data_IF_419063520714
#
_entry.id   IF_419063520714
#
_cell.length_a   1.000
_cell.length_b   1.000
_cell.length_c   1.000
_cell.angle_alpha   90.00
_cell.angle_beta   90.00
_cell.angle_gamma   90.00
#
_symmetry.space_group_name_H-M   'P 1'
#
loop_
_entity.id
_entity.type
_entity.pdbx_description
1 polymer ?
#
# COMPACT_ATOMS: atom_id res chain seq x y z
N UNK A 1 37.64 13.86 21.50
CA UNK A 1 36.58 12.16 21.21
C UNK A 1 36.78 11.74 20.16
N UNK A 2 37.53 10.44 20.00
CA UNK A 2 38.37 10.49 18.87
C UNK A 2 36.65 10.27 17.40
N UNK A 3 36.87 10.53 16.27
CA UNK A 3 36.15 9.94 15.16
C UNK A 3 36.54 8.91 14.59
N UNK A 4 35.68 7.86 15.04
CA UNK A 4 35.93 6.73 14.12
C UNK A 4 35.97 6.52 12.57
N UNK A 5 36.95 6.71 12.00
CA UNK A 5 37.16 6.21 10.64
C UNK A 5 36.87 4.58 10.24
N UNK A 6 35.80 4.24 9.50
CA UNK A 6 35.37 2.72 9.43
C UNK A 6 36.42 2.92 7.84
N UNK A 7 37.75 1.87 8.02
CA UNK A 7 37.79 1.31 6.83
C UNK A 7 37.14 0.21 6.10
N UNK A 8 37.03 0.47 4.93
CA UNK A 8 36.55 -0.57 4.28
C UNK A 8 37.60 -1.15 3.28
N UNK A 9 38.21 -2.43 3.67
CA UNK A 9 38.85 -2.93 3.04
C UNK A 9 38.49 -3.68 1.93
N UNK A 10 38.74 -2.71 0.74
CA UNK A 10 38.45 -3.46 -0.96
C UNK A 10 39.17 -4.78 -0.62
N UNK A 11 38.75 -5.81 -0.92
CA UNK A 11 39.51 -7.10 -1.66
C UNK A 11 39.79 -6.53 -2.93
N UNK A 12 41.49 -6.34 -3.27
CA UNK A 12 41.15 -6.40 -5.16
C UNK A 12 41.00 -8.17 -5.72
N UNK A 13 40.47 -7.80 -6.94
CA UNK A 13 40.15 -8.60 -7.71
C UNK A 13 40.80 -7.95 -9.32
N UNK A 14 41.95 -8.84 -9.52
CA UNK A 14 42.33 -8.92 -11.17
C UNK A 14 42.11 -7.65 -11.98
N UNK A 15 43.43 -6.87 -12.15
CA UNK A 15 43.41 -6.33 -13.55
C UNK A 15 43.79 -7.33 -14.68
N UNK A 16 43.07 -7.14 -15.42
CA UNK A 16 43.22 -7.20 -16.79
C UNK A 16 43.34 -5.96 -17.56
N UNK A 17 44.41 -5.80 -18.20
CA UNK A 17 45.02 -4.81 -19.20
C UNK A 17 44.53 -5.06 -19.91
N UNK A 18 43.68 -4.52 -20.84
CA UNK A 18 43.43 -4.76 -22.43
C UNK A 18 44.49 -3.96 -23.46
N UNK A 19 45.52 -4.48 -24.06
CA UNK A 19 46.54 -4.31 -25.18
C UNK A 19 45.77 -3.79 -26.68
N UNK A 20 45.90 -2.68 -27.10
CA UNK A 20 44.89 -2.46 -28.47
C UNK A 20 45.81 -3.01 -29.43
N UNK A 21 45.11 -3.40 -30.45
CA UNK A 21 45.06 -4.15 -31.45
C UNK A 21 45.93 -3.72 -32.56
N UNK A 22 46.81 -4.82 -33.08
CA UNK A 22 47.29 -4.52 -34.61
C UNK A 22 46.72 -5.79 -35.67
N UNK A 23 46.38 -5.44 -36.62
CA UNK A 23 45.10 -6.24 -37.69
C UNK A 23 46.23 -7.60 -38.40
N UNK A 24 46.04 -8.34 -38.39
CA UNK A 24 46.05 -9.03 -39.96
C UNK A 24 45.04 -10.27 -40.52
N UNK A 25 45.13 -10.38 -41.75
CA UNK A 25 43.96 -11.10 -42.34
C UNK A 25 44.00 -12.93 -42.30
N UNK A 26 43.09 -13.41 -42.60
CA UNK A 26 43.06 -15.00 -42.66
C UNK A 26 41.73 -15.26 -42.43
N UNK A 27 41.04 -15.70 -44.17
CA UNK A 27 40.04 -16.52 -43.86
C UNK A 27 39.83 -18.28 -43.64
N UNK A 28 39.39 -19.05 -42.54
CA UNK A 28 38.58 -19.54 -43.00
C UNK A 28 37.50 -20.06 -42.09
N UNK A 29 36.07 -20.87 -42.91
CA UNK A 29 35.29 -21.36 -42.68
C UNK A 29 35.55 -22.42 -41.57
N UNK A 30 34.71 -22.34 -40.38
CA UNK A 30 34.39 -23.22 -39.57
C UNK A 30 33.01 -23.20 -39.12
N UNK A 31 32.10 -23.63 -39.23
CA UNK A 31 30.65 -24.33 -38.08
C UNK A 31 30.49 -23.80 -37.10
N UNK A 32 31.11 -22.75 -36.51
CA UNK A 32 30.90 -22.35 -34.82
C UNK A 32 29.55 -22.77 -34.86
N UNK A 33 29.08 -23.72 -33.43
CA UNK A 33 27.98 -23.52 -32.70
C UNK A 33 27.85 -22.51 -31.99
N UNK A 34 26.56 -21.83 -31.86
CA UNK A 34 25.96 -20.88 -31.55
C UNK A 34 26.36 -21.24 -29.70
N UNK A 35 27.71 -21.15 -29.16
CA UNK A 35 27.72 -20.73 -27.78
C UNK A 35 26.95 -19.33 -27.64
N UNK A 36 25.70 -19.44 -26.34
CA UNK A 36 25.07 -18.53 -26.14
C UNK A 36 25.98 -17.70 -25.11
N UNK A 37 26.51 -16.70 -25.85
CA UNK A 37 27.21 -15.66 -24.93
C UNK A 37 26.76 -15.55 -23.67
N UNK A 38 27.30 -15.65 -22.58
CA UNK A 38 26.97 -15.71 -21.12
C UNK A 38 26.22 -14.14 -21.38
N UNK A 39 24.88 -13.97 -20.83
CA UNK A 39 24.77 -12.28 -20.62
C UNK A 39 25.32 -11.98 -19.41
N UNK A 40 25.51 -10.19 -19.48
CA UNK A 40 26.28 -10.04 -18.28
C UNK A 40 25.21 -9.92 -17.36
N UNK A 41 25.86 -10.70 -16.14
CA UNK A 41 25.46 -11.22 -15.20
C UNK A 41 24.92 -9.54 -14.55
N UNK A 42 23.83 -9.42 -14.21
CA UNK A 42 23.21 -8.33 -14.11
C UNK A 42 22.40 -8.25 -12.77
N UNK A 43 24.05 -8.22 -11.36
CA UNK A 43 23.64 -8.55 -10.22
C UNK A 43 22.51 -8.24 -9.83
N UNK A 44 22.38 -6.81 -10.19
CA UNK A 44 20.98 -5.95 -9.58
C UNK A 44 20.00 -6.05 -10.26
N UNK A 45 19.78 -6.66 -11.82
CA UNK A 45 18.25 -7.13 -11.96
C UNK A 45 17.64 -8.30 -11.72
N UNK A 46 16.59 -8.49 -12.35
CA UNK A 46 15.91 -10.23 -12.11
C UNK A 46 15.35 -10.23 -13.93
N UNK A 47 15.44 -11.22 -14.63
CA UNK A 47 15.12 -11.53 -15.48
C UNK A 47 13.45 -11.87 -15.79
N UNK A 48 13.05 -12.54 -13.84
CA UNK A 48 11.64 -12.59 -13.54
C UNK A 48 10.93 -10.90 -13.71
N UNK A 49 10.15 -10.94 -14.78
CA UNK A 49 9.38 -9.51 -14.60
C UNK A 49 7.70 -10.08 -14.09
N UNK A 50 7.56 -11.18 -13.69
CA UNK A 50 6.17 -11.50 -12.95
C UNK A 50 6.75 -11.45 -11.65
N UNK A 51 4.97 -10.20 -10.92
CA UNK A 51 5.47 -10.29 -9.45
C UNK A 51 5.08 -12.00 -8.48
N UNK A 52 4.39 -12.54 -9.60
CA UNK A 52 4.09 -13.82 -9.29
C UNK A 52 4.94 -14.87 -9.04
N UNK A 53 5.77 -15.12 -9.52
CA UNK A 53 6.76 -15.68 -10.14
C UNK A 53 8.07 -15.20 -8.77
N UNK A 54 8.04 -14.40 -8.24
CA UNK A 54 9.36 -13.67 -7.40
C UNK A 54 9.21 -14.79 -6.23
N UNK A 55 10.32 -14.65 -5.78
CA UNK A 55 10.77 -16.30 -4.77
C UNK A 55 12.21 -15.31 -3.47
N UNK A 56 12.13 -16.13 -2.78
CA UNK A 56 13.33 -15.68 -1.84
C UNK A 56 14.65 -15.67 -2.45
N UNK A 57 15.05 -15.82 -3.54
CA UNK A 57 16.05 -15.65 -4.82
C UNK A 57 16.14 -14.53 -5.50
N UNK A 58 14.89 -13.57 -5.43
CA UNK A 58 15.57 -12.37 -6.23
C UNK A 58 15.64 -11.29 -5.40
N UNK A 59 15.12 -11.88 -3.90
CA UNK A 59 15.49 -10.32 -2.94
C UNK A 59 16.72 -9.60 -3.40
N UNK A 60 16.25 -8.42 -3.33
CA UNK A 60 17.36 -7.12 -3.32
C UNK A 60 18.09 -6.80 -5.16
N UNK A 61 16.94 -7.78 -6.03
CA UNK A 61 17.26 -7.55 -7.62
C UNK A 61 15.54 -6.58 -7.56
N UNK A 62 16.24 -6.18 -8.95
CA UNK A 62 15.20 -4.91 -9.54
C UNK A 62 14.57 -5.78 -10.65
N UNK A 63 13.15 -5.65 -10.67
CA UNK A 63 12.24 -6.32 -12.31
C UNK A 63 11.30 -5.04 -12.80
N UNK A 64 11.62 -5.45 -14.07
CA UNK A 64 11.64 -4.31 -14.66
C UNK A 64 9.74 -4.30 -14.84
N UNK A 65 8.69 -3.39 -14.28
CA UNK A 65 7.77 -3.39 -14.89
C UNK A 65 7.08 -2.44 -16.14
N UNK A 66 6.29 -3.34 -16.75
CA UNK A 66 6.04 -2.84 -17.99
C UNK A 66 5.45 -1.37 -17.95
N UNK A 67 5.97 -0.22 -18.95
CA UNK A 67 5.60 0.88 -18.89
C UNK A 67 3.86 1.04 -19.05
N UNK A 68 3.06 -0.29 -19.34
CA UNK A 68 1.62 0.36 -19.89
C UNK A 68 1.02 -0.29 -18.67
N UNK A 69 1.96 -1.24 -18.10
CA UNK A 69 1.23 -1.28 -16.26
C UNK A 69 1.15 0.19 -15.71
N UNK A 70 2.21 0.85 -15.91
CA UNK A 70 2.70 1.95 -14.76
C UNK A 70 1.48 2.81 -14.91
N UNK A 71 1.46 3.19 -16.58
CA UNK A 71 0.21 4.09 -16.81
C UNK A 71 -1.24 3.61 -16.49
N UNK A 72 -1.31 2.49 -16.28
CA UNK A 72 -2.82 2.07 -16.13
C UNK A 72 -3.32 1.56 -14.58
N UNK A 73 -2.17 0.81 -13.86
CA UNK A 73 -2.16 0.89 -12.18
C UNK A 73 -2.20 2.00 -11.33
N UNK A 74 -0.58 2.81 -11.80
CA UNK A 74 -0.69 3.95 -11.01
C UNK A 74 -0.66 5.03 -11.64
N UNK A 75 -1.86 5.66 -12.15
CA UNK A 75 -2.07 6.84 -12.63
C UNK A 75 -1.57 8.33 -11.73
N UNK A 76 -1.53 8.08 -10.57
CA UNK A 76 -1.12 9.15 -9.09
C UNK A 76 -0.69 8.23 -8.31
N UNK A 77 -0.57 6.42 -8.21
CA UNK A 77 -0.18 6.04 -7.44
C UNK A 77 0.97 5.85 -6.72
N UNK A 78 2.44 6.30 -7.65
CA UNK A 78 3.87 6.01 -7.30
C UNK A 78 4.05 7.07 -6.48
N UNK A 79 5.20 7.13 -5.74
CA UNK A 79 5.86 8.33 -4.76
C UNK A 79 6.40 9.40 -6.04
N UNK A 80 5.98 10.66 -5.79
CA UNK A 80 6.59 11.51 -6.94
C UNK A 80 8.16 11.53 -7.25
N UNK A 81 8.79 11.32 -6.03
CA UNK A 81 10.46 10.80 -6.25
C UNK A 81 10.83 9.71 -7.31
N UNK A 82 9.94 8.74 -7.04
CA UNK A 82 10.11 7.48 -7.88
C UNK A 82 9.78 7.98 -9.22
N UNK A 83 8.50 8.75 -9.85
CA UNK A 83 8.07 8.97 -10.81
C UNK A 83 9.19 9.83 -11.59
N UNK A 84 10.14 10.64 -10.35
CA UNK A 84 10.91 11.11 -11.33
C UNK A 84 12.12 10.57 -11.91
N UNK A 85 12.42 9.47 -10.88
CA UNK A 85 13.71 8.19 -11.29
C UNK A 85 13.16 7.31 -12.58
N UNK A 86 11.74 6.90 -12.58
CA UNK A 86 11.39 6.37 -13.68
C UNK A 86 11.50 7.25 -15.24
N UNK A 87 10.90 8.55 -14.48
CA UNK A 87 11.00 9.67 -16.37
C UNK A 87 12.48 9.88 -16.63
N UNK A 88 13.55 9.65 -15.77
CA UNK A 88 14.87 9.87 -16.07
C UNK A 88 15.25 9.00 -16.28
N UNK A 89 15.41 7.35 -16.00
CA UNK A 89 15.49 6.49 -16.54
C UNK A 89 15.27 5.51 -17.87
N UNK A 90 14.21 6.48 -17.94
CA UNK A 90 12.91 5.84 -19.05
C UNK A 90 12.56 4.34 -18.57
N UNK A 91 12.58 4.13 -17.76
CA UNK A 91 12.21 2.78 -17.21
C UNK A 91 11.87 2.57 -15.92
N UNK A 92 10.77 1.78 -15.97
CA UNK A 92 10.16 1.52 -14.11
C UNK A 92 10.67 0.03 -13.74
N UNK A 93 11.68 0.53 -12.70
CA UNK A 93 12.52 -0.85 -12.29
C UNK A 93 12.34 -0.71 -10.68
N UNK A 94 11.68 -1.64 -9.71
CA UNK A 94 10.88 -1.99 -8.27
C UNK A 94 11.90 -2.88 -7.82
N UNK A 95 12.50 -3.06 -6.54
CA UNK A 95 13.34 -3.93 -6.11
C UNK A 95 12.61 -4.93 -5.43
N UNK A 96 12.79 -6.27 -5.80
CA UNK A 96 11.73 -7.17 -4.91
C UNK A 96 12.50 -7.36 -3.19
N UNK A 97 11.63 -7.11 -2.60
CA UNK A 97 11.83 -6.98 -1.28
C UNK A 97 10.53 -8.15 -0.20
N UNK A 98 11.62 -8.53 1.25
CA UNK A 98 11.06 -9.76 1.72
C UNK A 98 9.76 -9.26 2.31
N UNK A 99 9.71 -8.24 2.59
CA UNK A 99 7.85 -7.82 3.17
C UNK A 99 6.73 -7.67 2.15
N UNK A 100 7.16 -7.85 0.98
CA UNK A 100 6.21 -7.56 -0.53
C UNK A 100 6.24 -9.26 -0.82
N UNK A 101 7.43 -10.09 -0.34
CA UNK A 101 6.92 -11.04 -0.84
C UNK A 101 6.60 -11.65 0.41
N UNK A 102 6.34 -12.05 0.94
CA UNK A 102 5.39 -12.35 2.58
C UNK A 102 4.12 -12.00 2.33
N UNK A 103 3.74 -10.90 1.76
CA UNK A 103 2.32 -10.64 1.68
C UNK A 103 1.97 -11.17 0.55
N UNK A 104 3.20 -11.34 -0.16
CA UNK A 104 1.95 -11.89 -1.96
C UNK A 104 1.78 -13.90 -1.26
N UNK A 105 2.90 -14.22 -0.33
CA UNK A 105 2.76 -15.18 0.10
C UNK A 105 1.36 -15.61 0.81
N UNK A 106 0.77 -14.45 1.41
CA UNK A 106 -0.26 -14.45 2.27
C UNK A 106 -1.59 -14.50 1.61
N UNK A 107 -1.82 -14.18 0.21
CA UNK A 107 -2.32 -13.69 -0.78
C UNK A 107 -2.72 -14.70 -1.43
N UNK A 108 -1.70 -15.21 -1.93
CA UNK A 108 -1.56 -16.73 -2.43
C UNK A 108 -2.26 -18.20 -1.47
N UNK A 109 -2.02 -17.90 -0.47
CA UNK A 109 -2.94 -18.99 0.60
C UNK A 109 -4.38 -18.69 0.92
N UNK A 110 -4.77 -17.36 0.63
CA UNK A 110 -5.58 -16.92 1.09
C UNK A 110 -7.22 -17.36 0.35
N UNK A 111 -8.06 -18.00 1.48
CA UNK A 111 -9.26 -19.00 1.16
C UNK A 111 -10.33 -18.00 0.69
N UNK A 112 -10.93 -17.36 -0.04
CA UNK A 112 -12.37 -16.59 -0.94
C UNK A 112 -13.73 -16.70 -0.06
N UNK A 113 -13.50 -17.54 0.57
CA UNK A 113 -14.60 -17.92 1.26
C UNK A 113 -14.66 -17.14 2.33
N UNK A 114 -13.56 -17.00 3.60
CA UNK A 114 -13.25 -16.32 4.40
C UNK A 114 -13.49 -14.65 4.83
N UNK A 115 -13.60 -14.17 5.34
CA UNK A 115 -13.25 -12.72 5.95
C UNK A 115 -11.58 -12.30 5.35
N UNK A 116 -12.01 -11.36 4.29
CA UNK A 116 -10.50 -10.77 3.79
C UNK A 116 -9.43 -10.21 4.98
N UNK A 117 -8.15 -11.16 4.99
CA UNK A 117 -7.42 -10.43 5.94
C UNK A 117 -6.86 -9.42 5.84
N UNK A 118 -6.46 -8.43 6.91
CA UNK A 118 -6.11 -7.12 6.91
C UNK A 118 -4.22 -7.01 7.01
N UNK A 119 -3.50 -6.48 6.27
CA UNK A 119 -2.06 -6.34 6.29
C UNK A 119 -1.58 -4.88 6.23
N UNK A 120 -0.50 -4.63 7.03
CA UNK A 120 -0.41 -3.04 7.61
C UNK A 120 1.17 -3.05 7.57
N UNK A 121 1.41 -2.44 6.43
CA UNK A 121 3.32 -1.80 6.48
C UNK A 121 3.22 -1.22 7.28
N UNK A 122 4.15 -1.39 7.74
CA UNK A 122 5.19 -0.22 9.10
C UNK A 122 5.91 -0.17 9.38
N UNK A 123 7.03 0.81 9.99
CA UNK A 123 8.11 0.71 9.71
C UNK A 123 8.85 2.45 9.75
N UNK A 124 9.94 2.66 9.89
CA UNK A 124 10.57 4.02 9.53
C UNK A 124 10.13 5.11 8.41
N UNK A 125 10.36 6.22 8.72
CA UNK A 125 10.07 7.33 7.30
C UNK A 125 11.31 6.95 6.28
N UNK A 126 10.89 6.77 5.37
CA UNK A 126 11.76 6.59 4.41
C UNK A 126 11.98 5.05 3.94
N UNK A 127 11.91 4.01 4.60
CA UNK A 127 11.68 2.57 4.40
C UNK A 127 11.39 1.42 3.24
N UNK A 128 10.46 2.67 2.38
CA UNK A 128 9.94 2.02 1.20
C UNK A 128 8.72 1.31 1.61
N UNK A 129 7.74 1.36 2.99
CA UNK A 129 6.43 1.22 2.86
C UNK A 129 5.57 0.79 1.63
N UNK A 130 5.11 2.61 0.97
CA UNK A 130 4.76 2.25 -0.17
C UNK A 130 5.11 1.88 -1.42
N UNK A 131 6.44 1.73 -1.81
CA UNK A 131 6.74 0.44 -2.77
C UNK A 131 6.43 -0.59 -2.53
N UNK A 132 6.59 -1.60 -1.42
CA UNK A 132 6.27 -2.60 -1.10
C UNK A 132 4.52 -2.92 -1.27
N UNK A 133 3.99 -1.54 -0.47
CA UNK A 133 2.64 -2.05 -1.16
C UNK A 133 2.01 -1.62 -2.81
N UNK A 134 3.20 -0.72 -3.51
CA UNK A 134 2.94 -0.70 -5.02
C UNK A 134 3.38 -1.92 -5.78
N UNK A 135 4.35 -2.90 -5.11
CA UNK A 135 4.59 -4.26 -5.31
C UNK A 135 3.59 -5.54 -5.43
N UNK A 136 3.29 -5.03 -4.26
CA UNK A 136 1.72 -5.66 -3.75
C UNK A 136 0.39 -5.56 -5.16
N UNK A 137 0.10 -4.10 -4.71
CA UNK A 137 -0.29 -3.74 -6.02
C UNK A 137 -0.91 -4.48 -7.35
N UNK A 138 0.51 -4.38 -7.87
CA UNK A 138 1.44 -4.59 -9.23
C UNK A 138 0.72 -6.43 -8.82
N UNK A 139 1.42 -7.25 -7.99
CA UNK A 139 0.67 -8.67 -8.38
C UNK A 139 -0.70 -8.34 -8.23
N UNK A 140 -1.33 -8.42 -7.32
CA UNK A 140 -3.03 -8.52 -7.52
C UNK A 140 -3.42 -7.95 -8.86
N UNK A 141 -2.91 -6.73 -9.57
CA UNK A 141 -3.10 -6.67 -10.89
C UNK A 141 -2.89 -7.56 -12.06
N UNK A 142 -1.97 -8.58 -11.46
CA UNK A 142 -1.13 -9.21 -12.60
C UNK A 142 -2.13 -10.45 -12.57
N UNK A 143 -2.44 -10.51 -11.51
CA UNK A 143 -3.41 -11.83 -11.22
C UNK A 143 -4.99 -11.92 -11.83
N UNK A 144 -5.42 -10.31 -12.20
CA UNK A 144 -6.78 -10.13 -12.60
C UNK A 144 -7.86 -9.68 -11.78
N UNK A 145 -7.03 -9.91 -10.40
CA UNK A 145 -7.90 -8.49 -8.92
C UNK A 145 -8.11 -7.45 -9.42
N UNK A 146 -9.55 -6.80 -9.09
CA UNK A 146 -9.78 -5.57 -9.20
C UNK A 146 -9.31 -4.80 -8.01
N UNK A 147 -8.58 -3.56 -8.18
CA UNK A 147 -7.77 -2.78 -7.57
C UNK A 147 -8.44 -1.72 -7.26
N UNK A 148 -8.93 -1.41 -6.03
CA UNK A 148 -9.16 0.01 -5.40
C UNK A 148 -7.97 0.48 -4.69
N UNK A 149 -7.28 1.42 -5.18
CA UNK A 149 -6.18 1.85 -4.57
C UNK A 149 -6.45 3.31 -4.07
N UNK A 150 -5.87 3.97 -3.23
CA UNK A 150 -5.96 5.30 -2.39
C UNK A 150 -4.45 5.52 -2.32
N UNK A 151 -3.87 6.26 -2.95
CA UNK A 151 -2.41 6.46 -3.48
C UNK A 151 -2.07 7.65 -2.06
N UNK A 152 -2.77 7.94 -0.97
CA UNK A 152 -2.29 9.12 -0.11
C UNK A 152 -3.59 9.72 0.58
N UNK A 153 -4.20 8.55 1.88
CA UNK A 153 -5.65 8.82 2.09
C UNK A 153 -5.20 10.54 2.74
N UNK A 154 -4.14 10.87 3.48
CA UNK A 154 -3.85 12.60 3.72
C UNK A 154 -4.22 13.63 3.05
N UNK A 155 -4.46 13.02 1.89
CA UNK A 155 -5.31 14.22 1.16
C UNK A 155 -6.66 14.38 0.96
N UNK A 156 -6.98 13.17 1.85
CA UNK A 156 -8.73 13.41 1.83
C UNK A 156 -8.72 14.33 3.40
N UNK A 157 -7.79 14.34 4.08
CA UNK A 157 -8.11 15.19 5.13
C UNK A 157 -7.35 16.13 5.93
N UNK A 158 -6.73 16.74 4.32
CA UNK A 158 -5.97 17.89 4.59
C UNK A 158 -6.26 18.51 3.07
N UNK A 159 -5.71 20.24 3.03
CA UNK A 159 -5.76 21.05 1.48
C UNK A 159 -6.91 20.84 1.30
N UNK A 160 -8.06 20.51 1.79
CA UNK A 160 -9.59 21.14 0.73
C UNK A 160 -9.83 22.33 0.33
N UNK A 161 -9.54 22.28 -1.04
CA UNK A 161 -10.07 23.76 -1.69
C UNK A 161 -11.26 23.82 -2.08
N UNK A 162 -12.36 22.91 -1.97
CA UNK A 162 -13.70 23.27 -2.05
C UNK A 162 -14.02 22.02 -1.03
N UNK A 163 -15.00 22.24 0.12
CA UNK A 163 -15.40 21.23 0.86
C UNK A 163 -17.58 22.02 1.05
N UNK A 164 -18.45 20.87 0.90
CA UNK A 164 -19.62 21.37 0.50
C UNK A 164 -20.37 20.34 1.48
N UNK A 165 -21.33 20.81 1.84
CA UNK A 165 -22.52 19.85 2.05
C UNK A 165 -22.85 19.07 1.90
N UNK A 166 -22.89 17.39 2.19
CA UNK A 166 -23.44 16.59 1.90
C UNK A 166 -24.89 16.30 1.09
N UNK A 167 -24.94 16.06 -0.27
CA UNK A 167 -26.39 16.37 -0.79
C UNK A 167 -27.41 14.87 -0.24
N UNK A 168 -26.76 14.08 -0.10
CA UNK A 168 -27.15 12.50 0.77
C UNK A 168 -27.35 12.54 2.19
N UNK A 169 -26.51 13.26 2.62
CA UNK A 169 -26.24 12.77 3.94
C UNK A 169 -26.36 14.31 4.74
N UNK A 170 -27.16 15.70 5.12
CA UNK A 170 -26.78 16.64 5.74
C UNK A 170 -25.76 16.76 6.63
N UNK A 171 -25.23 15.85 7.77
CA UNK A 171 -24.92 15.63 8.90
C UNK A 171 -22.61 15.26 8.41
N UNK A 172 -22.94 15.05 6.74
CA UNK A 172 -21.39 14.83 5.98
C UNK A 172 -21.10 16.22 5.10
N UNK A 173 -19.69 15.95 4.60
CA UNK A 173 -18.89 16.93 3.91
C UNK A 173 -18.86 16.07 2.62
N UNK A 174 -19.06 16.59 1.57
CA UNK A 174 -18.49 16.37 0.24
C UNK A 174 -17.39 16.70 -0.36
N UNK A 175 -16.39 16.25 -0.98
CA UNK A 175 -15.21 16.22 -1.82
C UNK A 175 -14.87 15.92 -2.87
N UNK A 176 -15.89 17.03 -3.60
CA UNK A 176 -15.98 16.78 -4.83
C UNK A 176 -14.67 16.89 -5.94
N UNK A 177 -13.65 17.15 -5.66
CA UNK A 177 -12.49 17.57 -6.59
C UNK A 177 -11.22 16.56 -6.28
N UNK A 178 -11.72 16.01 -4.85
CA UNK A 178 -10.81 14.50 -4.51
C UNK A 178 -11.24 13.77 -5.08
N UNK A 179 -12.74 13.62 -5.00
CA UNK A 179 -13.21 12.49 -5.53
C UNK A 179 -13.16 11.89 -7.19
N UNK A 180 -13.72 13.13 -7.74
CA UNK A 180 -13.27 12.97 -9.57
C UNK A 180 -11.93 12.70 -9.68
N UNK A 181 -11.31 13.49 -9.05
CA UNK A 181 -9.53 12.71 -9.08
C UNK A 181 -9.05 11.14 -8.73
N UNK A 182 -9.97 11.14 -8.01
CA UNK A 182 -9.84 9.49 -7.52
C UNK A 182 -11.11 8.32 -8.57
N UNK A 183 -11.95 9.16 -8.87
CA UNK A 183 -12.80 8.05 -10.34
C UNK A 183 -12.19 8.22 -11.52
N UNK A 184 -11.31 9.07 -11.88
CA UNK A 184 -10.75 9.02 -13.58
C UNK A 184 -9.84 8.27 -13.05
N UNK A 185 -8.99 7.98 -11.90
CA UNK A 185 -7.82 7.04 -11.24
C UNK A 185 -8.25 5.63 -11.65
N UNK A 186 -9.67 5.22 -10.72
CA UNK A 186 -10.00 4.02 -10.95
C UNK A 186 -10.96 3.83 -11.74
N UNK A 187 -11.02 4.78 -12.59
CA UNK A 187 -11.63 4.37 -14.10
C UNK A 187 -10.47 3.53 -14.77
N UNK A 188 -9.65 4.22 -15.16
CA UNK A 188 -8.03 4.23 -15.36
C UNK A 188 -7.91 2.72 -15.49
N UNK A 189 -7.81 2.58 -13.99
CA UNK A 189 -7.00 1.22 -13.47
C UNK A 189 -7.96 0.24 -14.20
N UNK A 190 -9.32 -0.20 -13.56
CA UNK A 190 -10.35 -0.83 -13.26
C UNK A 190 -11.29 -1.12 -14.76
N UNK A 191 -10.64 -0.22 -15.62
CA UNK A 191 -11.58 -0.40 -17.39
C UNK A 191 -12.40 -1.58 -17.56
N UNK A 192 -11.65 -2.76 -18.07
CA UNK A 192 -12.06 -3.94 -17.96
C UNK A 192 -13.06 -4.67 -17.19
N UNK A 193 -13.51 -4.25 -16.17
CA UNK A 193 -14.22 -4.41 -15.01
C UNK A 193 -15.73 -3.71 -15.08
N UNK A 194 -15.53 -2.49 -15.13
CA UNK A 194 -16.36 -1.41 -15.58
C UNK A 194 -17.75 -2.04 -16.03
N UNK A 195 -17.46 -2.67 -17.27
CA UNK A 195 -18.57 -3.13 -18.03
C UNK A 195 -19.25 -4.12 -18.12
N UNK A 196 -18.64 -5.50 -17.05
CA UNK A 196 -18.95 -6.51 -16.48
C UNK A 196 -19.40 -6.23 -15.32
N UNK A 197 -19.38 -5.45 -14.73
CA UNK A 197 -20.02 -5.40 -13.07
C UNK A 197 -21.58 -4.53 -13.17
N UNK A 198 -22.82 -5.03 -12.64
CA UNK A 198 -23.63 -3.93 -12.84
C UNK A 198 -24.27 -3.48 -11.40
N UNK A 199 -24.79 -2.56 -11.40
CA UNK A 199 -25.34 -2.01 -9.86
C UNK A 199 -26.15 -2.82 -9.28
N UNK A 200 -26.72 -3.21 -8.21
CA UNK A 200 -27.38 -3.60 -7.32
C UNK A 200 -28.37 -3.00 -6.80
N UNK A 201 -28.68 -1.68 -6.83
CA UNK A 201 -29.26 -1.07 -6.46
C UNK A 201 -29.67 0.40 -7.51
N UNK A 202 -30.61 1.15 -7.50
CA UNK A 202 -30.95 2.22 -7.48
C UNK A 202 -30.32 3.54 -6.73
N UNK A 203 -30.05 4.66 -7.45
CA UNK A 203 -28.92 5.59 -7.27
C UNK A 203 -29.79 7.04 -7.61
N UNK A 204 -30.12 7.66 -6.95
CA UNK A 204 -30.63 8.95 -6.88
C UNK A 204 -29.86 9.93 -6.38
N UNK A 205 -29.29 10.74 -8.02
CA UNK A 205 -28.13 12.04 -7.61
C UNK A 205 -29.13 13.01 -7.52
N UNK A 206 -30.72 13.64 -8.44
CA UNK A 206 -30.72 14.28 -8.21
C UNK A 206 -32.29 14.04 -8.53
N UNK A 207 -33.49 14.91 -8.51
CA UNK A 207 -34.99 14.60 -8.56
C UNK A 207 -35.03 14.04 -10.43
N UNK A 208 -34.04 14.44 -11.81
CA UNK A 208 -34.22 14.18 -12.57
C UNK A 208 -33.16 12.86 -12.86
N UNK A 209 -32.29 13.04 -12.63
CA UNK A 209 -31.02 11.90 -12.76
C UNK A 209 -30.97 10.85 -11.68
N UNK A 210 -30.52 10.03 -12.38
CA UNK A 210 -30.76 8.49 -11.41
C UNK A 210 -30.02 7.15 -12.16
N UNK A 211 -29.47 6.49 -11.18
CA UNK A 211 -28.69 5.29 -12.08
C UNK A 211 -29.47 4.09 -11.85
N UNK A 212 -30.47 3.47 -12.69
CA UNK A 212 -31.04 1.97 -12.62
C UNK A 212 -30.48 1.58 -11.79
N UNK A 213 -31.04 -0.15 -11.06
CA UNK A 213 -30.56 -1.12 -10.83
C UNK A 213 -30.04 -2.16 -12.24
N UNK A 214 -28.87 -2.50 -12.24
CA UNK A 214 -28.64 -3.42 -13.32
C UNK A 214 -27.94 -2.28 -14.60
N UNK A 215 -27.54 -0.87 -13.85
CA UNK A 215 -27.04 -0.53 -15.01
C UNK A 215 -25.13 -0.83 -14.88
N UNK A 216 -24.25 -0.38 -15.71
CA UNK A 216 -23.08 -1.14 -15.87
C UNK A 216 -22.22 0.03 -14.39
N UNK A 217 -21.58 -0.62 -13.85
CA UNK A 217 -20.46 -0.01 -13.00
C UNK A 217 -19.50 0.93 -13.22
N UNK A 218 -19.56 1.35 -14.41
CA UNK A 218 -18.52 2.65 -15.64
C UNK A 218 -19.55 3.50 -15.77
N UNK A 219 -21.21 3.45 -16.21
CA UNK A 219 -21.75 4.43 -16.07
C UNK A 219 -22.05 4.99 -14.51
N UNK A 220 -21.88 4.41 -13.97
CA UNK A 220 -22.25 5.07 -12.82
C UNK A 220 -20.41 5.92 -12.61
N UNK A 221 -19.71 4.93 -12.50
CA UNK A 221 -18.33 6.07 -12.14
C UNK A 221 -18.02 7.43 -13.07
N UNK A 222 -18.78 7.00 -14.45
CA UNK A 222 -18.80 8.32 -15.50
C UNK A 222 -19.98 9.18 -15.11
N UNK A 223 -21.24 8.90 -14.59
CA UNK A 223 -21.80 10.18 -13.55
C UNK A 223 -20.87 10.63 -12.67
N UNK A 224 -20.26 10.43 -11.64
CA UNK A 224 -19.13 10.94 -10.44
C UNK A 224 -18.09 11.53 -11.63
N UNK A 225 -18.07 11.54 -12.49
CA UNK A 225 -16.58 12.80 -12.99
C UNK A 225 -17.46 13.18 -13.75
N UNK A 226 -18.62 13.00 -14.73
CA UNK A 226 -19.12 14.69 -15.34
C UNK A 226 -19.77 15.29 -14.70
N UNK A 227 -20.49 15.17 -13.31
CA UNK A 227 -21.04 15.68 -12.67
C UNK A 227 -20.61 15.51 -10.94
N UNK A 228 -19.25 16.47 -10.73
CA UNK A 228 -17.96 16.68 -9.61
C UNK A 228 -19.35 16.59 -8.40
N UNK A 229 -20.64 17.75 -8.09
CA UNK A 229 -21.19 17.47 -7.22
C UNK A 229 -21.16 16.65 -6.55
N UNK A 230 -21.71 15.27 -7.48
CA UNK A 230 -22.14 13.96 -6.77
C UNK A 230 -21.34 13.13 -6.76
N UNK A 231 -19.88 13.59 -7.15
CA UNK A 231 -18.59 12.28 -7.01
C UNK A 231 -18.58 11.80 -5.92
N UNK A 232 -18.49 12.80 -4.90
CA UNK A 232 -17.93 11.80 -3.38
C UNK A 232 -19.44 10.93 -3.19
N UNK A 233 -20.67 10.84 -3.50
CA UNK A 233 -21.81 9.86 -2.97
C UNK A 233 -21.30 8.76 -3.95
N UNK A 234 -21.08 9.01 -5.36
CA UNK A 234 -20.72 7.78 -6.28
C UNK A 234 -19.32 6.86 -5.62
N UNK A 235 -18.11 7.95 -5.23
CA UNK A 235 -17.41 6.80 -4.67
C UNK A 235 -18.28 6.26 -3.31
N UNK A 236 -18.74 6.56 -2.79
CA UNK A 236 -19.32 5.73 -1.75
C UNK A 236 -20.38 5.12 -2.50
N UNK A 237 -21.18 5.01 -2.98
CA UNK A 237 -21.39 3.92 -4.10
C UNK A 237 -21.07 2.81 -4.67
N UNK A 238 -20.01 3.01 -5.57
CA UNK A 238 -18.69 2.34 -6.01
C UNK A 238 -18.23 1.43 -5.00
N UNK A 239 -17.89 2.18 -3.78
CA UNK A 239 -17.24 0.85 -2.83
C UNK A 239 -18.13 -0.27 -2.05
N UNK A 240 -19.62 0.71 -2.15
CA UNK A 240 -20.37 -0.14 -1.48
C UNK A 240 -20.81 -1.23 -2.37
N UNK A 241 -21.29 -1.18 -3.07
CA UNK A 241 -21.63 -2.04 -4.56
C UNK A 241 -20.03 -3.20 -4.76
N UNK A 242 -18.87 -2.78 -4.85
CA UNK A 242 -17.69 -3.59 -4.57
C UNK A 242 -17.31 -4.65 -3.35
N UNK A 243 -17.89 -4.01 -2.22
CA UNK A 243 -17.88 -4.71 -1.15
C UNK A 243 -19.54 -6.02 -0.66
N UNK A 244 -20.29 -5.55 -1.64
CA UNK A 244 -21.51 -6.25 -1.53
C UNK A 244 -21.47 -7.38 -2.23
N UNK A 245 -20.40 -7.31 -3.34
CA UNK A 245 -20.51 -8.20 -4.72
C UNK A 245 -19.50 -9.12 -4.66
N UNK A 246 -18.11 -8.66 -3.99
CA UNK A 246 -17.21 -9.25 -3.49
C UNK A 246 -17.29 -10.59 -2.71
N UNK A 247 -17.33 -11.89 -2.97
CA UNK A 247 -17.34 -12.99 -2.48
C UNK A 247 -18.90 -13.54 -2.60
N UNK A 248 -19.31 -12.97 -3.51
CA UNK A 248 -21.21 -13.61 -3.83
C UNK A 248 -20.41 -14.80 -4.52
N UNK A 249 -21.36 -15.51 -4.56
CA UNK A 249 -21.52 -16.96 -5.53
C UNK A 249 -22.20 -15.58 -6.97
N UNK A 250 -21.46 -16.14 -7.94
CA UNK A 250 -21.36 -15.24 -9.27
C UNK A 250 -20.62 -14.06 -9.15
N UNK A 251 -19.66 -13.69 -8.55
CA UNK A 251 -18.71 -12.37 -8.53
C UNK A 251 -17.43 -13.13 -9.43
N UNK A 252 -17.68 -12.20 -10.89
CA UNK A 252 -16.23 -13.14 -11.09
C UNK A 252 -15.13 -12.07 -11.17
N UNK A 253 -14.82 -11.45 -9.86
CA UNK A 253 -13.53 -10.66 -9.59
C UNK A 253 -13.47 -10.77 -7.96
N UNK A 254 -11.77 -10.64 -7.72
CA UNK A 254 -11.78 -10.48 -6.43
C UNK A 254 -11.00 -9.40 -6.17
N UNK A 255 -11.38 -8.51 -5.02
CA UNK A 255 -11.48 -7.12 -4.84
C UNK A 255 -9.83 -7.15 -3.94
N UNK A 256 -8.87 -6.20 -4.52
CA UNK A 256 -7.57 -5.87 -3.72
C UNK A 256 -7.70 -4.13 -3.16
N UNK A 257 -8.25 -4.03 -2.28
CA UNK A 257 -8.12 -3.00 -1.08
C UNK A 257 -6.85 -2.44 -0.92
N UNK A 258 -5.99 -1.53 -1.28
CA UNK A 258 -4.76 -0.90 -1.17
C UNK A 258 -4.67 0.80 -0.54
N UNK A 259 -4.44 0.96 0.15
CA UNK A 259 -4.34 2.40 1.03
C UNK A 259 -3.18 2.69 1.49
N UNK A 260 -2.34 3.62 0.95
CA UNK A 260 -1.19 4.12 1.51
C UNK A 260 -1.41 5.15 2.74
N UNK A 261 -1.17 5.90 3.80
CA UNK A 261 -1.14 6.54 4.92
C UNK A 261 -2.76 6.74 5.76
N UNK A 262 -3.06 5.16 6.04
CA UNK A 262 -3.78 4.54 6.24
C UNK A 262 -4.38 5.20 7.51
N UNK A 263 -3.60 5.58 8.43
CA UNK A 263 -3.68 6.69 9.98
C UNK A 263 -4.03 7.45 9.68
N UNK A 264 -4.43 8.23 8.00
CA UNK A 264 -4.84 9.46 7.76
C UNK A 264 -6.51 9.34 8.67
N UNK A 265 -7.56 7.83 8.75
CA UNK A 265 -8.12 7.39 8.55
C UNK A 265 -8.92 7.86 9.86
N UNK A 266 -8.46 7.57 10.95
CA UNK A 266 -8.75 7.85 12.74
C UNK A 266 -8.08 8.91 13.25
N UNK A 267 -7.18 9.44 12.58
CA UNK A 267 -6.23 11.10 12.95
C UNK A 267 -7.76 11.98 12.97
N UNK A 268 -6.66 13.50 12.79
CA UNK A 268 -7.80 14.80 12.74
C UNK A 268 -7.55 15.22 11.33
N UNK A 269 -7.87 15.86 11.24
CA UNK A 269 -8.27 16.61 9.75
C UNK A 269 -8.03 18.04 10.17
N UNK A 270 -7.27 18.88 9.01
CA UNK A 270 -6.91 20.28 8.86
C UNK A 270 -7.99 21.04 8.01
N UNK A 271 -9.04 20.32 7.93
CA UNK A 271 -10.30 21.12 7.18
C UNK A 271 -11.33 21.90 8.13
N UNK A 272 -11.71 22.97 7.69
CA UNK A 272 -12.39 23.64 8.17
C UNK A 272 -13.66 23.74 7.84
N UNK A 273 -14.80 23.68 8.40
CA UNK A 273 -16.23 23.83 7.85
C UNK A 273 -16.45 25.46 7.92
N UNK A 274 -17.24 25.85 7.38
CA UNK A 274 -17.65 27.41 7.15
C UNK A 274 -17.60 28.54 8.47
N UNK A 275 -18.20 27.84 9.53
CA UNK A 275 -18.37 28.12 11.23
C UNK A 275 -17.01 28.24 11.40
N UNK A 276 -15.84 28.00 10.96
CA UNK A 276 -14.44 27.76 11.40
C UNK A 276 -14.23 26.84 12.31
N UNK A 277 -15.04 25.48 12.63
CA UNK A 277 -14.77 24.88 13.18
C UNK A 277 -13.94 23.54 12.20
N UNK A 278 -13.40 22.35 13.27
CA UNK A 278 -12.93 22.28 12.49
C UNK A 278 -13.39 20.52 12.12
N UNK A 279 -13.11 19.95 10.79
CA UNK A 279 -13.84 18.83 10.46
C UNK A 279 -13.86 17.44 10.79
N UNK A 280 -14.53 16.80 11.70
CA UNK A 280 -14.14 15.48 11.92
C UNK A 280 -13.94 14.55 10.74
N UNK A 281 -12.77 13.58 10.55
CA UNK A 281 -12.89 12.85 9.60
C UNK A 281 -14.22 11.77 9.45
N UNK A 282 -15.13 11.92 10.46
CA UNK A 282 -16.18 10.82 10.46
C UNK A 282 -17.66 11.73 9.75
N UNK A 283 -17.10 13.06 9.52
CA UNK A 283 -17.86 14.11 9.08
C UNK A 283 -17.65 14.12 7.37
N UNK A 284 -16.56 13.65 6.85
CA UNK A 284 -16.41 13.93 5.56
C UNK A 284 -16.20 12.14 4.79
N UNK A 285 -17.40 12.77 3.47
CA UNK A 285 -18.23 11.35 2.90
C UNK A 285 -16.84 10.36 2.49
N UNK A 286 -15.74 10.75 2.08
CA UNK A 286 -15.25 10.06 1.39
C UNK A 286 -14.42 9.24 2.62
N UNK A 287 -13.96 9.27 3.41
CA UNK A 287 -13.33 8.85 4.67
C UNK A 287 -14.40 8.26 5.64
N UNK A 288 -15.28 8.64 5.52
CA UNK A 288 -16.10 8.07 6.45
C UNK A 288 -16.56 6.58 5.57
N UNK A 289 -16.92 6.35 4.31
CA UNK A 289 -17.20 5.78 3.08
C UNK A 289 -16.03 4.18 3.21
N UNK A 290 -14.65 5.25 3.29
CA UNK A 290 -13.17 4.22 3.34
C UNK A 290 -13.32 3.63 4.41
N UNK A 291 -13.46 3.89 5.77
CA UNK A 291 -13.67 3.49 6.83
C UNK A 291 -14.66 2.25 6.92
N UNK A 292 -15.50 2.48 6.13
CA UNK A 292 -16.46 1.34 5.92
C UNK A 292 -15.63 -0.09 5.74
N UNK A 293 -15.10 0.36 4.53
CA UNK A 293 -14.78 -0.51 3.72
C UNK A 293 -13.46 -1.32 4.28
N UNK A 294 -12.76 -0.93 5.35
CA UNK A 294 -12.02 -0.96 6.11
C UNK A 294 -12.15 -2.09 7.04
N UNK A 295 -13.31 -2.68 7.43
CA UNK A 295 -14.18 -3.33 8.39
C UNK A 295 -13.48 -4.88 8.04
N UNK A 296 -13.85 -5.98 9.01
CA UNK A 296 -13.54 -7.29 8.66
C UNK A 296 -14.81 -8.05 7.94
N UNK A 297 -15.87 -7.54 7.66
CA UNK A 297 -16.31 -8.11 6.60
C UNK A 297 -16.60 -8.25 5.40
N UNK A 298 -15.37 -7.48 4.88
CA UNK A 298 -15.31 -8.27 3.69
C UNK A 298 -14.87 -9.58 3.27
N UNK A 299 -15.64 -9.89 2.18
CA UNK A 299 -15.43 -11.40 1.68
C UNK A 299 -15.09 -11.28 0.55
N UNK A 300 -14.15 -12.15 -0.35
CA UNK A 300 -13.69 -12.68 -1.40
C UNK A 300 -12.74 -11.15 -1.84
N UNK A 301 -12.03 -10.64 -1.03
CA UNK A 301 -10.68 -9.66 -1.25
C UNK A 301 -9.63 -9.93 -0.17
N UNK A 302 -8.73 -8.77 -0.16
CA UNK A 302 -8.16 -8.34 0.77
C UNK A 302 -7.51 -6.89 0.59
N UNK A 303 -7.56 -6.52 2.20
CA UNK A 303 -6.60 -5.23 2.40
C UNK A 303 -5.54 -5.32 3.17
N UNK A 304 -4.77 -4.38 2.22
CA UNK A 304 -3.06 -3.76 2.00
C UNK A 304 -2.77 -2.53 2.58
N UNK A 305 -2.28 -1.88 3.03
CA UNK A 305 -2.14 -0.69 3.77
C UNK A 305 -0.92 -0.37 3.97
N UNK A 306 -0.84 0.81 4.18
CA UNK A 306 0.91 1.05 4.52
C UNK A 306 0.67 2.38 5.64
N UNK A 307 1.42 2.73 6.59
CA UNK A 307 1.25 3.29 7.60
C UNK A 307 2.31 4.64 6.98
N UNK A 308 1.81 6.13 6.97
CA UNK A 308 2.41 7.15 6.82
C UNK A 308 2.82 7.93 7.87
N UNK A 309 3.89 8.42 8.42
CA UNK A 309 4.60 9.03 9.11
C UNK A 309 4.93 10.72 8.30
N UNK A 310 5.11 10.69 6.71
CA UNK A 310 5.22 11.68 5.98
C UNK A 310 3.89 12.29 5.52
N UNK A 311 3.37 13.00 6.20
CA UNK A 311 2.42 13.67 5.83
C UNK A 311 1.21 13.55 6.94
N UNK A 312 1.50 12.61 7.88
CA UNK A 312 0.76 13.37 9.27
C UNK A 312 0.46 13.99 9.75
N UNK A 313 -1.18 14.36 10.55
CA UNK A 313 -1.66 15.46 10.92
C UNK A 313 -1.46 15.12 12.65
N UNK A 314 -0.79 16.03 13.53
CA UNK A 314 -0.64 16.15 15.08
C UNK A 314 0.09 14.63 15.48
N UNK A 315 0.78 14.23 14.67
CA UNK A 315 1.89 13.20 15.19
C UNK A 315 3.39 13.40 14.75
N UNK A 316 4.12 12.99 15.58
CA UNK A 316 6.00 13.18 16.17
C UNK A 316 6.19 12.71 14.90
N UNK A 317 7.61 13.14 14.47
CA UNK A 317 8.52 12.86 13.12
C UNK A 317 9.21 11.29 14.14
N UNK A 318 8.83 11.25 15.01
CA UNK A 318 9.71 9.68 15.85
C UNK A 318 8.89 8.70 15.15
N UNK A 319 7.39 9.02 15.56
CA UNK A 319 6.13 8.34 15.60
C UNK A 319 6.17 7.47 14.24
N UNK A 320 6.39 5.39 14.40
CA UNK A 320 6.51 4.46 13.22
C UNK A 320 5.64 3.80 13.58
N UNK A 321 5.42 3.22 15.10
CA UNK A 321 4.34 2.04 15.16
C UNK A 321 3.08 2.21 15.37
N UNK A 322 2.65 0.61 14.59
CA UNK A 322 1.26 0.95 14.35
C UNK A 322 -0.03 1.63 15.84
N UNK A 323 0.89 1.48 16.73
CA UNK A 323 -0.43 1.86 17.83
C UNK A 323 -0.21 3.31 17.69
N UNK A 324 0.78 4.21 18.00
CA UNK A 324 1.23 5.27 18.02
C UNK A 324 0.69 6.28 16.83
N UNK A 325 0.80 5.33 15.64
CA UNK A 325 0.44 6.12 14.34
C UNK A 325 -1.27 6.34 13.93
N UNK A 326 -2.22 5.31 14.71
CA UNK A 326 -3.30 4.79 14.29
C UNK A 326 -4.11 5.33 15.98
N UNK A 327 -3.48 5.72 16.72
CA UNK A 327 -4.28 5.86 18.29
C UNK A 327 -4.44 4.99 18.87
N UNK A 328 -5.06 5.14 20.27
CA UNK A 328 -5.66 4.27 20.78
C UNK A 328 -7.51 4.07 19.66
N UNK A 329 -7.94 2.69 19.80
CA UNK A 329 -9.43 2.10 19.59
C UNK A 329 -10.08 3.25 20.84
N UNK A 330 -11.09 4.17 20.97
CA UNK A 330 -12.84 4.21 21.63
C UNK A 330 -12.97 3.51 21.05
N UNK A 331 -13.34 2.08 21.55
CA UNK A 331 -13.79 1.29 21.79
C UNK A 331 -14.36 1.20 22.84
N UNK A 332 -15.57 1.52 22.99
CA UNK A 332 -17.34 1.93 23.68
C UNK A 332 -17.05 0.04 23.61
N UNK A 333 -16.08 -0.78 24.08
CA UNK A 333 -16.74 -2.24 23.76
C UNK A 333 -15.33 -3.14 24.31
N UNK A 334 -15.00 -3.55 25.36
CA UNK A 334 -13.73 -4.41 25.81
C UNK A 334 -14.48 -5.56 25.42
N UNK A 335 -13.88 -6.50 24.32
CA UNK A 335 -13.92 -7.93 24.21
C UNK A 335 -12.63 -7.79 23.31
N UNK A 336 -11.32 -8.31 24.10
CA UNK A 336 -10.46 -9.39 24.19
C UNK A 336 -9.94 -9.53 22.67
N UNK A 337 -9.13 -8.85 22.12
CA UNK A 337 -7.90 -9.14 21.29
C UNK A 337 -7.08 -9.67 22.25
N UNK A 338 -6.61 -11.00 22.13
CA UNK A 338 -5.24 -11.32 22.52
C UNK A 338 -4.33 -11.16 21.68
N UNK A 339 -3.41 -10.45 22.07
CA UNK A 339 -1.86 -10.07 21.63
C UNK A 339 -1.64 -11.49 21.83
N UNK A 340 -0.72 -12.27 20.90
CA UNK A 340 0.32 -12.75 21.08
C UNK A 340 1.43 -12.24 21.07
N UNK A 341 2.11 -11.88 22.32
CA UNK A 341 3.22 -11.49 22.72
C UNK A 341 4.03 -12.70 22.48
N UNK A 342 5.37 -12.32 22.19
CA UNK A 342 6.13 -13.81 22.54
C UNK A 342 6.75 -13.63 23.65
N UNK A 343 6.86 -15.16 24.46
CA UNK A 343 7.10 -15.59 25.79
C UNK A 343 8.84 -15.63 25.66
N UNK A 344 9.28 -14.74 26.38
CA UNK A 344 11.22 -14.40 26.36
C UNK A 344 10.90 -15.82 27.32
N UNK A 345 12.14 -16.52 27.24
CA UNK A 345 11.83 -17.75 28.19
C UNK A 345 13.45 -17.41 28.45
N UNK A 346 13.53 -16.77 29.90
CA UNK A 346 14.42 -17.03 31.22
C UNK A 346 13.81 -18.20 32.13
N UNK A 347 14.36 -19.31 32.25
CA UNK A 347 14.07 -19.89 33.57
C UNK A 347 15.20 -20.76 33.99
N UNK A 348 15.69 -20.16 35.12
CA UNK A 348 16.49 -20.47 35.93
C UNK A 348 16.70 -21.63 36.17
N UNK A 349 17.94 -22.48 36.33
CA UNK A 349 18.32 -23.70 37.15
C UNK A 349 19.16 -24.65 37.18
N UNK A 350 20.30 -23.87 37.45
CA UNK A 350 21.58 -24.50 38.32
C UNK A 350 21.79 -23.85 39.79
N UNK A 351 21.82 -24.91 40.78
CA UNK A 351 21.96 -24.85 41.77
C UNK A 351 23.28 -25.22 42.72
N UNK A 352 23.94 -23.86 43.02
CA UNK A 352 25.19 -24.23 44.48
C UNK A 352 25.17 -23.44 45.61
N UNK A 353 25.54 -24.14 46.44
CA UNK A 353 25.14 -23.97 47.87
C UNK A 353 26.07 -23.19 48.33
N UNK A 354 26.14 -22.49 49.46
CA UNK A 354 27.09 -21.95 51.00
C UNK A 354 27.61 -20.44 50.51
N UNK A 355 28.17 -19.85 51.40
CA UNK A 355 28.07 -19.27 52.63
C UNK A 355 27.60 -18.25 53.43
N UNK A 356 26.86 -18.18 54.62
CA UNK A 356 26.79 -17.04 55.22
C UNK A 356 27.71 -16.05 55.66
N UNK A 357 27.77 -14.63 55.86
CA UNK A 357 28.45 -14.20 57.03
C UNK A 357 27.79 -12.81 57.80
N UNK A 358 26.93 -13.25 59.01
CA UNK A 358 26.81 -12.28 59.69
C UNK A 358 27.85 -11.20 59.98
N UNK A 359 27.55 -9.65 60.19
CA UNK A 359 27.75 -8.97 60.91
C UNK A 359 27.08 -7.51 60.47
N UNK A 360 26.45 -6.38 61.21
CA UNK A 360 26.16 -5.77 62.51
C UNK A 360 25.65 -4.84 62.08
N UNK A 361 24.96 -4.33 63.06
CA UNK A 361 23.75 -3.26 63.20
C UNK A 361 24.39 -2.73 64.53
N UNK A 362 25.00 -0.89 63.75
CA UNK A 362 25.11 0.07 64.71
C UNK A 362 24.42 1.14 63.63
N UNK A 363 23.46 1.52 65.08
CA UNK A 363 22.92 3.06 65.28
C UNK A 363 23.78 3.97 65.88
N UNK A 364 23.99 5.30 65.42
CA UNK A 364 24.19 6.07 66.43
C UNK A 364 23.97 7.80 65.30
N UNK A 365 23.50 8.15 66.35
CA UNK A 365 23.00 9.66 66.08
C UNK A 365 24.05 10.36 66.09
N UNK A 366 23.99 11.58 65.11
CA UNK A 366 24.24 13.12 65.36
C UNK A 366 23.32 14.19 63.99
#
# INVERSE_FOLDING_TARGET
>A
MALHRLSLRLRQTVTHVRSLHTSTCGQQHEAVAVESEPEPFSVFRTHENDPACHSQKHIGQYYTVPPAHIRTLFPQGLPWRYQQQVKTFNEACMMVRQPALEVMSYLKKTDSSKPSLRYVFYGLKGSGKTMSLCHTVHYCYTQGWLVLHIPDAHRWVKNCKELLPSSYNTSRFDQPLQATEWLRNFRTTNQHFLSKIKTTKRYVWTKREFTEEGSLLGELVDQGINRAKSGSDVVGAVMKELRQQSGQPGSDFRLAVAVDGVNALWGRSTIMKEDKSAADPEELTLVYNLRKLMRSDLVGGAIITALSQTGALYKSKSDYLPQELLGECQTTARRSLRVVTSTIWTASGYSIHRAEHRKGRKNSSS
#
